data_IF_595980796270
#
_entry.id   IF_595980796270
#
_cell.length_a   1.000
_cell.length_b   1.000
_cell.length_c   1.000
_cell.angle_alpha   90.00
_cell.angle_beta   90.00
_cell.angle_gamma   90.00
#
_symmetry.space_group_name_H-M   'P 1'
#
loop_
_entity.id
_entity.type
_entity.pdbx_description
1 polymer ?
#
# COMPACT_ATOMS: atom_id res chain seq x y z
N UNK A 1 9.18 -8.04 -25.30
CA UNK A 1 10.44 -7.78 -24.82
C UNK A 1 10.28 -7.62 -23.71
N UNK A 2 9.24 -6.11 -23.31
CA UNK A 2 8.84 -5.77 -22.19
C UNK A 2 8.77 -6.96 -20.90
N UNK A 3 7.94 -7.30 -20.92
CA UNK A 3 7.45 -8.88 -20.19
C UNK A 3 9.04 -8.91 -19.50
N UNK A 4 9.83 -9.51 -20.06
CA UNK A 4 10.99 -10.86 -19.92
C UNK A 4 11.67 -9.65 -18.56
N UNK A 5 12.01 -8.47 -18.81
CA UNK A 5 12.95 -7.38 -18.07
C UNK A 5 12.05 -7.38 -17.11
N UNK A 6 10.49 -7.20 -17.13
CA UNK A 6 9.38 -7.20 -15.90
C UNK A 6 9.82 -7.77 -14.97
N UNK A 7 9.95 -9.47 -15.89
CA UNK A 7 10.17 -10.68 -14.79
C UNK A 7 11.43 -10.59 -13.57
N UNK A 8 12.56 -9.80 -14.74
CA UNK A 8 13.85 -9.62 -14.09
C UNK A 8 14.03 -8.63 -13.18
N UNK A 9 13.42 -7.36 -13.27
CA UNK A 9 13.05 -6.49 -12.48
C UNK A 9 12.17 -6.92 -11.13
N UNK A 10 11.33 -7.18 -11.27
CA UNK A 10 10.41 -7.77 -10.10
C UNK A 10 10.83 -9.28 -9.10
N UNK A 11 11.87 -9.62 -9.95
CA UNK A 11 12.83 -10.83 -9.26
C UNK A 11 13.83 -9.95 -8.21
N UNK A 12 14.63 -8.86 -9.21
CA UNK A 12 15.76 -8.59 -8.63
C UNK A 12 15.20 -7.01 -7.51
N UNK A 13 14.43 -6.97 -7.49
CA UNK A 13 13.89 -6.38 -5.92
C UNK A 13 12.99 -7.38 -5.31
N UNK A 14 12.76 -8.40 -5.34
CA UNK A 14 12.15 -9.37 -4.20
C UNK A 14 13.68 -9.67 -3.53
N UNK A 15 14.15 -10.29 -4.22
CA UNK A 15 15.59 -10.61 -3.76
C UNK A 15 16.52 -9.47 -2.99
N UNK A 16 16.39 -8.29 -3.39
CA UNK A 16 16.80 -7.43 -2.32
C UNK A 16 15.90 -7.14 -1.05
N UNK A 17 15.24 -6.68 -1.03
CA UNK A 17 13.75 -7.22 -0.27
C UNK A 17 13.69 -8.04 1.23
N UNK A 18 14.02 -9.36 -0.07
CA UNK A 18 14.55 -10.26 1.38
C UNK A 18 15.93 -11.00 2.01
N UNK A 19 16.97 -9.73 1.35
CA UNK A 19 18.33 -10.03 1.51
C UNK A 19 18.76 -8.78 2.44
N UNK A 20 18.18 -7.70 2.07
CA UNK A 20 18.86 -6.77 2.69
C UNK A 20 18.95 -6.51 4.98
N UNK A 21 18.14 -7.51 5.10
CA UNK A 21 18.20 -7.42 6.71
C UNK A 21 19.00 -7.97 7.10
N UNK A 22 20.36 -8.93 6.43
CA UNK A 22 21.16 -9.30 7.05
C UNK A 22 22.00 -8.40 7.31
N UNK A 23 23.23 -8.73 8.70
CA UNK A 23 23.54 -7.76 9.55
C UNK A 23 24.52 -6.89 8.53
N UNK A 24 24.83 -5.40 8.82
CA UNK A 24 26.19 -4.80 8.02
C UNK A 24 27.45 -5.34 7.63
N UNK A 25 28.00 -6.48 8.22
CA UNK A 25 29.36 -6.74 8.17
C UNK A 25 28.90 -7.94 6.82
N UNK A 26 27.73 -8.30 6.26
CA UNK A 26 27.96 -9.45 4.92
C UNK A 26 27.53 -8.91 3.66
N UNK A 27 28.07 -9.41 2.78
CA UNK A 27 27.87 -9.29 0.99
C UNK A 27 26.35 -9.42 1.11
N UNK A 28 25.66 -8.38 0.98
CA UNK A 28 24.01 -8.90 1.15
C UNK A 28 23.18 -9.45 0.36
N UNK A 29 23.33 -9.45 -1.31
CA UNK A 29 22.42 -10.59 -1.56
C UNK A 29 23.44 -10.90 -2.74
N UNK A 30 24.27 -12.06 -1.89
CA UNK A 30 25.25 -13.09 -2.44
C UNK A 30 25.03 -14.20 -2.58
N UNK A 31 24.92 -15.07 -3.32
CA UNK A 31 24.95 -16.91 -3.44
C UNK A 31 25.49 -17.41 -2.37
N UNK A 32 24.13 -17.83 -2.12
CA UNK A 32 24.42 -18.77 -0.74
C UNK A 32 23.58 -17.86 0.73
N UNK A 33 23.33 -16.31 0.36
CA UNK A 33 22.92 -15.87 1.55
C UNK A 33 21.71 -16.24 1.78
N UNK A 34 20.99 -16.36 2.94
CA UNK A 34 19.65 -16.72 3.12
C UNK A 34 18.70 -15.72 3.49
N UNK A 35 17.39 -16.20 2.68
CA UNK A 35 16.39 -15.03 2.33
C UNK A 35 15.63 -15.39 3.89
N UNK A 36 15.58 -13.47 5.06
CA UNK A 36 14.87 -13.85 5.84
C UNK A 36 13.87 -12.52 5.45
N UNK A 37 12.45 -12.75 6.15
CA UNK A 37 11.49 -12.03 6.58
C UNK A 37 11.38 -12.15 8.00
N UNK A 38 12.15 -10.86 8.72
CA UNK A 38 11.93 -10.40 10.11
C UNK A 38 10.17 -10.88 10.36
N UNK A 39 10.49 -11.77 11.38
CA UNK A 39 8.69 -12.33 11.86
C UNK A 39 7.65 -12.58 11.99
N UNK A 40 8.05 -13.97 10.56
CA UNK A 40 6.66 -14.82 9.55
C UNK A 40 5.91 -14.08 9.23
N UNK A 41 6.04 -12.82 8.63
CA UNK A 41 5.21 -12.05 7.90
C UNK A 41 4.76 -12.80 6.85
N UNK A 42 3.60 -13.00 5.93
CA UNK A 42 3.20 -14.06 4.82
C UNK A 42 3.62 -13.80 3.44
N UNK A 43 3.74 -11.83 3.52
CA UNK A 43 4.11 -11.07 2.55
C UNK A 43 5.49 -11.74 2.10
N UNK A 44 6.38 -11.92 3.16
CA UNK A 44 8.07 -12.37 2.92
C UNK A 44 7.85 -13.51 2.48
N UNK A 45 7.35 -14.36 3.41
CA UNK A 45 7.38 -16.39 2.63
C UNK A 45 6.98 -16.32 0.97
N UNK A 46 5.59 -15.31 0.88
CA UNK A 46 5.29 -15.17 -0.66
C UNK A 46 6.20 -14.76 -1.84
N UNK A 47 6.77 -13.71 -1.38
CA UNK A 47 8.47 -13.49 -2.07
C UNK A 47 9.51 -14.70 -1.90
N UNK A 48 9.66 -15.37 -0.83
CA UNK A 48 10.85 -16.58 -1.12
C UNK A 48 10.09 -17.51 -1.69
N UNK A 49 8.94 -17.81 -1.73
CA UNK A 49 8.28 -18.96 -2.58
C UNK A 49 8.18 -18.68 -4.24
N UNK A 50 8.26 -17.28 -4.85
CA UNK A 50 8.11 -16.87 -5.76
C UNK A 50 9.37 -16.55 -6.19
N UNK A 51 10.69 -16.94 -5.49
CA UNK A 51 11.77 -16.67 -5.48
C UNK A 51 12.51 -18.17 -5.65
N UNK A 52 12.23 -19.12 -5.32
CA UNK A 52 12.10 -20.37 -5.38
C UNK A 52 11.55 -20.96 -6.41
N UNK A 53 10.16 -20.44 -7.37
CA UNK A 53 9.63 -20.86 -8.09
C UNK A 53 10.25 -20.44 -9.57
N UNK A 54 11.18 -18.92 -9.17
CA UNK A 54 11.81 -18.46 -10.53
C UNK A 54 13.07 -19.43 -10.41
N UNK A 55 13.48 -19.82 -9.78
CA UNK A 55 14.67 -20.62 -9.29
C UNK A 55 16.31 -20.19 -9.03
N UNK A 56 15.65 -19.23 -8.56
CA UNK A 56 16.25 -17.71 -7.80
C UNK A 56 17.32 -18.50 -6.25
N UNK A 57 16.49 -19.73 -5.52
CA UNK A 57 16.53 -20.16 -4.45
C UNK A 57 16.69 -21.40 -3.99
N UNK A 58 16.92 -21.62 -3.19
CA UNK A 58 16.84 -23.17 -2.74
C UNK A 58 15.47 -23.37 -1.75
N UNK A 59 14.94 -24.69 -1.21
CA UNK A 59 13.82 -24.84 -0.51
C UNK A 59 14.49 -24.45 1.13
N UNK A 60 15.86 -24.24 1.46
CA UNK A 60 16.35 -23.91 2.61
C UNK A 60 16.40 -22.06 2.61
N UNK A 61 15.69 -21.06 1.66
CA UNK A 61 15.89 -20.03 1.50
C UNK A 61 16.98 -19.72 1.41
N UNK A 62 17.67 -19.87 0.50
CA UNK A 62 19.17 -19.75 0.32
C UNK A 62 19.09 -19.25 -1.23
N UNK A 63 19.96 -18.08 -1.25
CA UNK A 63 19.95 -17.55 -2.73
C UNK A 63 20.91 -18.48 -3.79
N UNK A 64 20.87 -18.66 -5.09
CA UNK A 64 21.58 -19.71 -6.09
C UNK A 64 22.16 -18.52 -7.19
N UNK A 65 22.03 -17.08 -7.22
CA UNK A 65 22.89 -15.86 -7.85
C UNK A 65 22.96 -14.90 -7.12
N UNK A 66 24.10 -14.41 -7.52
CA UNK A 66 24.35 -12.94 -7.00
C UNK A 66 23.24 -11.50 -7.53
N UNK A 67 22.54 -11.14 -6.54
CA UNK A 67 21.60 -10.50 -6.30
C UNK A 67 21.43 -9.01 -7.84
N UNK A 68 23.23 -8.60 -7.78
CA UNK A 68 23.46 -7.86 -8.82
C UNK A 68 23.49 -8.31 -10.00
N UNK A 69 22.93 -9.64 -10.00
CA UNK A 69 22.96 -10.49 -11.68
C UNK A 69 21.49 -11.19 -12.10
N UNK A 70 20.53 -10.79 -11.15
CA UNK A 70 19.09 -12.04 -10.98
C UNK A 70 17.98 -10.54 -12.33
N UNK A 71 18.23 -9.85 -12.05
CA UNK A 71 17.69 -9.11 -13.31
C UNK A 71 17.86 -9.28 -14.21
N UNK A 72 19.32 -9.56 -15.13
CA UNK A 72 19.50 -9.82 -16.07
C UNK A 72 19.47 -11.56 -16.21
N UNK A 73 19.83 -12.57 -15.07
CA UNK A 73 20.13 -13.62 -16.10
C UNK A 73 18.09 -13.89 -15.97
N UNK A 74 17.44 -13.80 -15.27
CA UNK A 74 15.74 -14.04 -15.08
C UNK A 74 15.27 -13.09 -16.70
N UNK A 75 15.54 -12.33 -17.03
CA UNK A 75 15.11 -11.91 -18.57
C UNK A 75 15.75 -12.68 -19.73
N UNK A 76 17.27 -13.34 -19.46
CA UNK A 76 18.03 -13.70 -20.49
C UNK A 76 17.46 -15.45 -20.65
N UNK A 77 16.96 -16.09 -19.40
CA UNK A 77 16.71 -17.05 -19.44
C UNK A 77 15.43 -17.61 -19.86
N UNK A 78 14.75 -15.94 -19.81
CA UNK A 78 13.11 -16.15 -19.93
C UNK A 78 12.69 -16.22 -21.54
N UNK A 79 14.37 -15.31 -22.12
CA UNK A 79 14.03 -14.48 -23.84
C UNK A 79 14.60 -16.01 -24.17
N UNK A 80 15.38 -16.77 -23.82
CA UNK A 80 15.85 -18.46 -24.13
C UNK A 80 14.59 -19.57 -24.05
N UNK A 81 13.82 -19.51 -23.36
CA UNK A 81 12.71 -20.10 -23.12
C UNK A 81 13.22 -21.65 -22.18
N UNK A 82 14.72 -21.17 -21.55
CA UNK A 82 15.01 -21.64 -20.40
C UNK A 82 14.51 -22.01 -19.07
N UNK A 83 13.31 -21.52 -18.53
CA UNK A 83 12.75 -21.42 -17.59
C UNK A 83 11.28 -20.94 -17.77
N UNK A 84 10.47 -22.05 -17.34
CA UNK A 84 9.05 -21.51 -17.12
C UNK A 84 8.74 -20.21 -15.81
N UNK A 85 8.13 -19.34 -16.69
CA UNK A 85 7.75 -18.81 -15.69
C UNK A 85 6.31 -18.61 -14.95
N UNK A 86 6.19 -18.16 -13.94
CA UNK A 86 5.06 -18.55 -13.20
C UNK A 86 4.33 -17.10 -14.00
N UNK A 87 2.50 -17.39 -13.79
CA UNK A 87 1.80 -16.20 -14.53
C UNK A 87 2.04 -15.14 -13.29
N UNK A 88 2.48 -13.78 -14.35
CA UNK A 88 2.76 -12.53 -13.96
C UNK A 88 1.67 -12.09 -13.04
N UNK A 89 0.46 -12.01 -13.02
CA UNK A 89 -0.48 -11.88 -11.78
C UNK A 89 -0.13 -12.32 -10.59
N UNK A 90 0.72 -13.56 -10.58
CA UNK A 90 1.08 -14.24 -9.39
C UNK A 90 2.23 -13.70 -8.97
N UNK A 91 3.49 -13.00 -9.82
CA UNK A 91 4.34 -12.42 -9.47
C UNK A 91 4.14 -11.09 -9.17
N UNK A 92 3.17 -10.44 -9.27
CA UNK A 92 2.59 -8.94 -8.90
C UNK A 92 2.52 -9.03 -8.06
N UNK A 93 1.14 -9.72 -7.81
CA UNK A 93 0.31 -10.41 -5.99
C UNK A 93 1.93 -10.28 -4.99
N UNK A 94 2.52 -11.01 -5.26
CA UNK A 94 3.80 -11.59 -4.42
C UNK A 94 4.57 -9.91 -4.22
N UNK A 95 4.97 -9.65 -5.09
CA UNK A 95 5.69 -8.25 -5.43
C UNK A 95 4.89 -6.75 -4.53
N UNK A 96 3.48 -7.00 -4.97
CA UNK A 96 2.36 -5.69 -3.94
C UNK A 96 2.61 -5.86 -2.88
N UNK A 97 2.05 -7.15 -2.23
CA UNK A 97 1.97 -7.58 -0.66
C UNK A 97 3.61 -7.54 -0.06
N UNK A 98 4.38 -7.12 -1.26
CA UNK A 98 5.59 -6.88 -0.06
C UNK A 98 6.05 -5.37 -0.04
N UNK A 99 6.30 -4.67 -1.32
CA UNK A 99 6.54 -3.28 -1.65
C UNK A 99 5.32 -2.53 -1.31
N UNK A 100 4.16 -2.42 -1.56
CA UNK A 100 3.04 -1.18 -1.53
C UNK A 100 2.77 -2.54 0.08
N UNK A 101 2.05 -3.36 0.58
CA UNK A 101 1.52 -3.16 1.41
C UNK A 101 2.50 -3.53 2.59
N UNK A 102 3.80 -4.18 2.60
CA UNK A 102 4.65 -4.03 3.82
C UNK A 102 5.63 -3.39 4.26
N UNK A 103 5.80 -2.52 2.85
CA UNK A 103 7.37 -2.00 2.93
C UNK A 103 6.94 -0.23 2.70
N UNK A 104 5.26 -0.05 2.20
CA UNK A 104 5.18 1.29 1.60
C UNK A 104 5.74 2.23 0.74
N UNK A 105 6.48 0.97 -0.17
CA UNK A 105 7.04 1.80 -1.40
C UNK A 105 6.59 2.23 -2.32
N UNK A 106 5.16 1.19 -2.42
CA UNK A 106 4.43 1.84 -3.94
C UNK A 106 3.05 1.83 -3.62
N UNK A 107 1.88 2.34 -4.45
CA UNK A 107 0.55 2.73 -3.45
C UNK A 107 -0.40 1.77 -3.57
N UNK A 108 -1.11 1.52 -2.70
CA UNK A 108 -2.16 0.68 -3.24
C UNK A 108 -3.56 0.98 -3.72
N UNK A 109 -3.54 2.75 -3.92
CA UNK A 109 -4.72 3.43 -4.37
C UNK A 109 -4.71 3.75 -6.11
N UNK A 110 -5.30 4.33 -6.56
CA UNK A 110 -5.60 4.58 -8.15
C UNK A 110 -4.94 6.00 -8.11
N UNK A 111 -4.77 6.55 -7.18
CA UNK A 111 -4.08 8.25 -7.17
C UNK A 111 -2.48 7.76 -7.59
N UNK A 112 -2.23 8.99 -8.31
CA UNK A 112 -0.47 8.95 -8.79
C UNK A 112 0.17 8.77 -7.50
N UNK A 113 1.31 8.44 -7.08
CA UNK A 113 2.10 8.45 -6.25
C UNK A 113 3.33 8.61 -6.86
N UNK A 114 4.57 8.36 -5.70
CA UNK A 114 5.93 9.17 -5.94
C UNK A 114 6.47 7.49 -5.52
N UNK A 115 7.25 6.72 -6.21
CA UNK A 115 7.62 5.69 -5.77
C UNK A 115 8.80 5.33 -5.21
N UNK A 116 9.40 4.19 -3.69
CA UNK A 116 10.53 4.64 -3.36
C UNK A 116 11.15 4.25 -3.85
N UNK A 117 12.83 4.86 -3.97
CA UNK A 117 13.63 5.11 -5.46
C UNK A 117 14.36 3.40 -5.56
N UNK A 118 14.62 2.60 -4.12
CA UNK A 118 14.55 1.11 -4.91
C UNK A 118 13.92 0.53 -5.30
N UNK A 119 12.48 0.78 -5.89
CA UNK A 119 11.43 0.49 -6.55
C UNK A 119 11.55 1.30 -8.11
N UNK A 120 12.27 1.86 -7.97
CA UNK A 120 11.97 2.69 -9.43
C UNK A 120 12.28 1.66 -10.35
N UNK A 121 13.83 1.11 -10.90
CA UNK A 121 13.52 0.27 -11.93
C UNK A 121 12.57 -0.45 -12.46
N UNK A 122 11.88 -1.04 -11.19
CA UNK A 122 10.44 -1.83 -11.41
C UNK A 122 9.39 -1.52 -12.50
N UNK A 123 9.13 0.32 -11.24
CA UNK A 123 8.31 1.02 -12.03
C UNK A 123 8.40 1.82 -13.22
N UNK A 124 9.91 1.41 -13.69
CA UNK A 124 10.10 1.69 -14.88
C UNK A 124 9.65 0.82 -15.85
N UNK A 125 9.90 -0.74 -15.64
CA UNK A 125 9.55 -1.81 -16.25
C UNK A 125 8.03 -1.92 -16.57
N UNK A 126 7.57 -1.95 -15.02
CA UNK A 126 5.85 -1.81 -15.17
C UNK A 126 5.42 -0.58 -16.05
N UNK A 127 5.42 0.64 -16.09
CA UNK A 127 5.11 1.77 -17.55
C UNK A 127 5.72 1.24 -18.40
N UNK A 128 6.83 0.81 -19.05
CA UNK A 128 6.88 -0.31 -20.17
C UNK A 128 6.07 -1.09 -20.77
N UNK A 129 5.69 -2.13 -19.30
CA UNK A 129 4.45 -2.80 -19.64
C UNK A 129 3.43 -2.22 -19.41
N UNK A 130 3.11 -1.53 -19.36
CA UNK A 130 1.76 -1.12 -19.05
C UNK A 130 0.82 -1.71 -18.00
N UNK A 131 1.21 -1.34 -17.19
CA UNK A 131 1.07 -1.52 -16.01
C UNK A 131 0.37 -0.90 -14.86
N UNK A 132 1.92 0.66 -15.61
CA UNK A 132 1.03 1.95 -14.32
C UNK A 132 1.85 2.87 -15.88
N UNK A 133 1.45 4.15 -15.44
CA UNK A 133 1.93 5.54 -16.50
C UNK A 133 2.63 6.33 -15.86
N UNK A 134 3.94 7.15 -15.91
CA UNK A 134 4.29 8.01 -15.46
C UNK A 134 3.47 9.29 -16.13
N UNK A 135 3.84 10.12 -14.61
CA UNK A 135 3.19 11.10 -14.66
C UNK A 135 4.40 12.22 -13.65
N UNK A 136 5.09 12.96 -14.36
CA UNK A 136 6.13 13.65 -14.15
C UNK A 136 7.19 13.11 -13.34
N UNK A 137 7.22 12.81 -12.05
CA UNK A 137 8.25 12.42 -10.96
C UNK A 137 7.13 10.86 -10.39
N UNK A 138 6.00 11.18 -10.63
CA UNK A 138 5.06 10.16 -10.16
C UNK A 138 4.71 9.08 -10.62
N UNK A 139 4.30 7.85 -10.56
CA UNK A 139 3.11 7.08 -11.83
C UNK A 139 1.84 6.83 -10.71
N UNK A 140 0.95 6.48 -11.72
CA UNK A 140 -0.31 5.85 -11.88
C UNK A 140 -0.77 4.73 -12.01
N UNK A 141 -1.62 3.78 -11.59
CA UNK A 141 -1.75 2.76 -11.88
C UNK A 141 -2.38 2.40 -12.93
N UNK A 142 -2.42 1.25 -13.87
CA UNK A 142 -3.58 1.29 -15.11
C UNK A 142 -4.26 -0.10 -14.99
N UNK A 143 -5.53 0.04 -15.64
CA UNK A 143 -6.45 -1.42 -15.37
C UNK A 143 -5.74 -2.38 -15.02
N UNK A 144 -4.65 -2.56 -16.04
CA UNK A 144 -3.86 -4.38 -16.34
C UNK A 144 -3.23 -4.52 -14.99
N UNK A 145 -2.81 -3.51 -13.72
CA UNK A 145 -2.57 -4.36 -13.08
C UNK A 145 -3.60 -4.71 -11.82
N UNK A 146 -4.83 -4.49 -12.40
CA UNK A 146 -6.49 -4.83 -11.84
C UNK A 146 -6.50 -6.08 -10.86
N UNK A 147 -5.71 -6.78 -11.67
CA UNK A 147 -6.27 -8.70 -11.41
C UNK A 147 -5.12 -8.92 -10.26
N UNK A 148 -3.77 -8.37 -10.29
CA UNK A 148 -2.86 -8.39 -8.99
C UNK A 148 -3.46 -7.79 -7.94
N UNK A 149 -3.82 -6.56 -8.07
CA UNK A 149 -4.55 -6.11 -7.11
C UNK A 149 -5.57 -6.79 -6.05
N UNK A 150 -6.41 -7.38 -6.98
CA UNK A 150 -7.92 -8.29 -6.31
C UNK A 150 -7.11 -9.28 -6.05
N UNK A 151 -6.10 -10.16 -6.70
CA UNK A 151 -6.10 -11.22 -6.06
C UNK A 151 -5.18 -10.95 -4.82
N UNK A 152 -4.44 -9.86 -3.94
CA UNK A 152 -3.94 -9.49 -2.95
C UNK A 152 -4.95 -8.96 -2.00
N UNK A 153 -6.08 -8.94 -2.26
CA UNK A 153 -7.29 -8.18 -1.72
C UNK A 153 -7.11 -6.65 -1.51
N UNK A 154 -6.70 -5.76 -1.96
CA UNK A 154 -6.66 -4.23 -2.17
C UNK A 154 -7.68 -4.31 -2.99
N UNK A 155 -7.92 -4.17 -4.33
CA UNK A 155 -8.71 -3.51 -5.01
C UNK A 155 -10.33 -4.73 -5.15
N UNK A 156 -11.46 -3.96 -5.05
CA UNK A 156 -12.20 -4.76 -5.13
C UNK A 156 -13.05 -5.18 -6.83
N UNK A 157 -13.96 -6.04 -7.08
CA UNK A 157 -14.59 -6.38 -8.25
C UNK A 157 -14.71 -5.21 -9.34
N UNK A 158 -14.52 -3.94 -8.49
CA UNK A 158 -15.09 -2.71 -9.63
C UNK A 158 -13.54 -2.18 -9.65
N UNK A 159 -12.64 -2.87 -9.02
CA UNK A 159 -11.50 -1.46 -9.44
C UNK A 159 -10.55 -0.99 -8.32
N UNK A 160 -11.61 -0.63 -7.48
CA UNK A 160 -11.43 0.55 -6.18
C UNK A 160 -11.05 0.36 -5.03
N UNK A 161 -9.82 0.92 -5.09
CA UNK A 161 -9.65 0.87 -3.55
C UNK A 161 -10.13 0.62 -2.31
N UNK A 162 -9.60 -0.52 -1.57
CA UNK A 162 -10.26 -0.69 -0.18
C UNK A 162 -9.87 0.48 0.47
N UNK A 163 -8.84 1.16 0.84
CA UNK A 163 -8.44 2.50 1.10
C UNK A 163 -8.92 3.98 0.90
N UNK A 164 -9.53 3.49 -0.83
CA UNK A 164 -10.32 4.59 -1.16
C UNK A 164 -11.59 4.50 -1.08
N UNK A 165 -12.19 3.27 -0.93
CA UNK A 165 -13.27 3.28 0.18
C UNK A 165 -14.18 2.99 1.19
N UNK A 166 -12.97 3.48 2.38
CA UNK A 166 -12.89 3.61 3.49
C UNK A 166 -12.53 5.65 3.51
N UNK A 167 -12.14 5.84 2.91
CA UNK A 167 -11.93 7.46 2.98
C UNK A 167 -12.99 8.10 2.22
N UNK A 168 -13.65 7.30 1.30
CA UNK A 168 -14.74 7.85 1.05
C UNK A 168 -16.30 7.86 1.95
N UNK A 169 -16.08 6.70 2.50
CA UNK A 169 -17.25 6.35 4.04
C UNK A 169 -16.92 7.02 4.62
N UNK A 170 -15.90 7.70 5.17
CA UNK A 170 -14.93 8.41 6.08
C UNK A 170 -15.76 9.89 5.49
N UNK A 171 -15.70 10.18 4.77
CA UNK A 171 -15.77 11.75 3.73
C UNK A 171 -17.19 11.45 3.82
N UNK A 172 -18.04 10.96 3.96
CA UNK A 172 -19.77 10.84 3.78
C UNK A 172 -20.57 11.15 4.86
N UNK A 173 -19.41 9.92 6.07
CA UNK A 173 -20.31 10.29 6.72
C UNK A 173 -20.14 10.96 7.95
N UNK A 174 -18.40 12.14 7.66
CA UNK A 174 -18.14 13.52 8.00
C UNK A 174 -19.02 14.42 7.32
N UNK A 175 -19.43 14.58 6.19
CA UNK A 175 -20.53 15.51 5.73
C UNK A 175 -21.89 14.95 6.24
N UNK A 176 -22.43 14.37 6.73
CA UNK A 176 -23.56 14.28 7.55
C UNK A 176 -23.27 14.30 8.95
N UNK A 177 -22.01 14.63 9.50
CA UNK A 177 -21.44 15.27 10.89
C UNK A 177 -21.99 16.29 10.78
N UNK A 178 -21.43 16.94 9.78
CA UNK A 178 -20.97 18.44 9.01
C UNK A 178 -22.49 19.38 9.40
N UNK A 179 -23.67 18.04 8.92
CA UNK A 179 -24.73 18.96 8.94
C UNK A 179 -25.91 19.11 10.07
N UNK A 180 -24.84 18.81 11.09
CA UNK A 180 -26.03 18.84 11.87
C UNK A 180 -24.80 18.89 13.34
N UNK A 181 -24.10 19.77 12.90
CA UNK A 181 -22.63 19.58 13.91
C UNK A 181 -22.90 20.70 15.01
N UNK A 182 -22.50 20.31 16.29
CA UNK A 182 -22.88 20.98 17.61
C UNK A 182 -21.54 22.37 17.43
N UNK A 183 -22.11 22.98 17.74
CA UNK A 183 -21.58 24.67 18.11
C UNK A 183 -20.45 24.42 18.77
N UNK A 184 -20.30 23.71 19.67
CA UNK A 184 -18.94 23.43 20.57
C UNK A 184 -17.79 22.93 19.64
N UNK A 185 -18.67 21.89 18.97
CA UNK A 185 -17.10 20.87 17.65
C UNK A 185 -17.34 21.73 16.86
N UNK A 186 -17.88 22.36 16.54
CA UNK A 186 -17.65 23.37 15.44
C UNK A 186 -16.53 24.69 15.33
N UNK A 187 -16.39 24.99 16.89
CA UNK A 187 -15.65 26.19 17.50
C UNK A 187 -14.29 25.20 17.62
N UNK A 188 -14.24 24.25 18.01
CA UNK A 188 -13.10 23.51 18.21
C UNK A 188 -12.57 23.16 16.34
N UNK A 189 -13.02 22.89 16.13
CA UNK A 189 -12.69 22.56 14.61
C UNK A 189 -11.86 23.72 13.85
N UNK A 190 -12.65 24.90 14.19
CA UNK A 190 -12.17 26.29 13.86
C UNK A 190 -10.92 26.47 14.30
N UNK A 191 -10.39 25.85 15.66
CA UNK A 191 -9.81 26.33 16.13
C UNK A 191 -9.02 25.80 16.03
N UNK A 192 -8.77 24.89 15.04
CA UNK A 192 -7.94 23.75 14.92
C UNK A 192 -7.27 22.48 15.97
N UNK A 193 -8.20 22.08 16.87
CA UNK A 193 -7.91 21.55 18.28
C UNK A 193 -8.86 20.06 17.72
N UNK A 194 -8.03 19.06 17.05
CA UNK A 194 -8.11 18.07 16.96
C UNK A 194 -8.12 16.64 17.58
N UNK A 195 -8.13 17.15 18.96
CA UNK A 195 -8.21 16.55 20.12
C UNK A 195 -9.74 16.35 20.67
N UNK A 196 -9.97 17.84 20.70
CA UNK A 196 -11.20 17.90 21.39
C UNK A 196 -12.55 17.17 20.15
N UNK A 197 -12.22 17.43 18.97
CA UNK A 197 -13.16 16.62 17.85
C UNK A 197 -12.69 15.42 17.93
N UNK A 198 -12.04 14.64 18.43
CA UNK A 198 -11.95 12.96 18.31
C UNK A 198 -12.80 12.84 19.47
N UNK A 199 -12.52 13.85 20.57
CA UNK A 199 -13.02 13.04 21.63
C UNK A 199 -14.59 13.50 21.41
N UNK A 200 -15.11 14.76 20.74
CA UNK A 200 -16.33 15.01 20.81
C UNK A 200 -17.33 13.60 19.71
N UNK A 201 -16.31 13.35 18.81
CA UNK A 201 -16.85 12.17 17.64
C UNK A 201 -16.79 10.81 18.59
N UNK A 202 -15.87 10.47 19.17
CA UNK A 202 -16.20 9.39 19.60
C UNK A 202 -17.26 9.24 20.84
N UNK A 203 -17.52 10.70 22.06
CA UNK A 203 -18.56 10.31 23.16
C UNK A 203 -20.24 10.16 22.57
N UNK A 204 -20.34 11.48 21.24
CA UNK A 204 -21.54 11.90 20.70
C UNK A 204 -21.61 11.58 19.40
N UNK A 205 -20.93 11.16 18.29
CA UNK A 205 -21.49 10.88 16.97
C UNK A 205 -21.30 9.16 16.54
N UNK A 206 -22.80 8.51 16.99
CA UNK A 206 -23.02 7.47 16.92
C UNK A 206 -24.16 7.06 15.96
N UNK A 207 -23.99 6.28 14.97
CA UNK A 207 -25.07 5.84 14.10
C UNK A 207 -25.78 7.02 13.28
N UNK A 208 -24.82 7.66 13.32
CA UNK A 208 -24.96 9.15 12.15
C UNK A 208 -25.70 10.13 13.02
N UNK A 209 -25.68 10.04 14.05
CA UNK A 209 -26.83 11.27 14.99
C UNK A 209 -25.87 11.92 16.29
N UNK A 210 -25.92 12.73 16.43
CA UNK A 210 -25.38 13.79 17.14
C UNK A 210 -25.82 13.56 18.62
N UNK A 211 -25.38 12.90 19.99
CA UNK A 211 -25.98 12.78 20.78
C UNK A 211 -25.72 13.84 21.80
N UNK A 212 -26.94 14.38 22.73
CA UNK A 212 -26.98 15.35 23.50
C UNK A 212 -25.48 15.10 24.54
N UNK A 213 -25.08 16.34 25.05
CA UNK A 213 -23.65 16.21 25.34
C UNK A 213 -24.47 16.25 27.08
N UNK A 214 -23.94 14.71 27.42
CA UNK A 214 -24.01 14.29 29.16
C UNK A 214 -23.30 14.21 29.04
N UNK A 215 -23.11 15.01 31.09
CA UNK A 215 -21.97 15.16 31.78
C UNK A 215 -21.44 13.88 32.07
N UNK A 216 -21.78 12.91 32.11
CA UNK A 216 -21.44 11.35 32.29
C UNK A 216 -20.84 10.43 31.29
N UNK A 217 -20.71 10.92 30.61
CA UNK A 217 -19.79 10.21 29.15
C UNK A 217 -18.48 10.48 29.12
N UNK A 218 -17.50 10.61 29.97
CA UNK A 218 -16.40 10.54 29.42
C UNK A 218 -15.92 8.83 30.15
N UNK A 219 -16.31 8.04 29.34
CA UNK A 219 -16.09 6.95 29.07
C UNK A 219 -14.28 7.07 28.90
N UNK A 220 -13.23 6.30 29.86
CA UNK A 220 -12.46 6.13 29.24
C UNK A 220 -11.84 5.48 27.92
N UNK A 221 -12.21 6.38 26.83
CA UNK A 221 -12.12 5.39 25.36
C UNK A 221 -10.81 5.42 25.02
N UNK A 222 -10.25 4.32 25.03
CA UNK A 222 -9.19 3.89 25.26
C UNK A 222 -8.09 4.29 24.14
N UNK A 223 -6.94 4.85 24.28
CA UNK A 223 -6.25 5.73 23.94
C UNK A 223 -6.42 5.42 22.12
N UNK A 224 -6.46 3.92 22.34
CA UNK A 224 -6.66 3.11 20.68
C UNK A 224 -8.21 3.37 19.97
N UNK A 225 -9.05 3.79 20.65
CA UNK A 225 -10.36 4.35 20.12
C UNK A 225 -10.39 5.80 19.67
N UNK A 226 -9.27 6.52 20.21
CA UNK A 226 -9.19 7.76 19.81
C UNK A 226 -8.60 7.82 18.52
N UNK A 227 -6.81 6.99 18.81
CA UNK A 227 -6.18 6.34 17.47
C UNK A 227 -6.92 6.49 16.14
N UNK A 228 -8.04 5.52 16.32
CA UNK A 228 -8.99 4.96 15.23
C UNK A 228 -10.15 6.28 14.34
N UNK A 229 -10.14 7.33 15.00
CA UNK A 229 -11.12 8.40 15.03
C UNK A 229 -10.34 8.93 14.14
N UNK A 230 -8.70 9.44 14.33
CA UNK A 230 -8.10 10.53 13.76
C UNK A 230 -8.55 10.50 12.64
N UNK A 231 -8.64 9.87 11.14
CA UNK A 231 -8.66 10.11 10.03
C UNK A 231 -10.51 10.81 9.85
N UNK A 232 -11.43 10.63 10.62
CA UNK A 232 -12.68 11.15 10.80
C UNK A 232 -12.59 12.56 11.23
N UNK A 233 -11.72 12.76 12.35
CA UNK A 233 -11.56 14.19 12.92
C UNK A 233 -10.86 15.09 11.96
N UNK A 234 -9.83 14.62 11.38
CA UNK A 234 -9.08 15.35 10.22
C UNK A 234 -10.34 15.69 9.30
N UNK A 235 -10.99 14.85 8.59
CA UNK A 235 -11.80 15.16 7.75
C UNK A 235 -12.42 15.92 8.04
N UNK A 236 -12.98 16.00 9.26
CA UNK A 236 -14.46 16.61 9.55
C UNK A 236 -13.76 18.14 9.95
N UNK A 237 -12.48 18.44 10.38
CA UNK A 237 -11.57 19.47 10.76
C UNK A 237 -11.53 20.43 8.91
N UNK A 238 -11.37 19.49 8.35
CA UNK A 238 -10.86 20.14 6.98
C UNK A 238 -12.43 20.83 5.96
N UNK A 239 -13.78 19.81 6.65
CA UNK A 239 -14.92 20.39 5.82
C UNK A 239 -14.76 21.50 6.19
N UNK A 240 -14.76 21.81 8.03
CA UNK A 240 -15.24 23.09 8.98
C UNK A 240 -14.65 24.14 8.20
N UNK A 241 -13.52 24.47 7.99
CA UNK A 241 -12.11 25.05 7.68
C UNK A 241 -12.42 25.49 6.43
N UNK A 242 -12.98 24.84 5.36
CA UNK A 242 -13.83 24.98 3.96
C UNK A 242 -12.40 24.67 3.24
N UNK A 243 -11.50 23.93 3.61
CA UNK A 243 -9.99 23.22 2.66
C UNK A 243 -10.65 22.07 2.59
N UNK A 244 -11.43 22.55 1.10
CA UNK A 244 -12.20 21.24 -0.06
C UNK A 244 -11.20 20.59 -0.84
N UNK A 245 -10.58 19.31 -0.55
CA UNK A 245 -9.56 18.41 -1.30
C UNK A 245 -10.59 18.57 -2.47
N UNK A 246 -10.23 18.57 -4.22
CA UNK A 246 -11.26 18.69 -5.06
C UNK A 246 -10.92 17.12 -5.72
N UNK A 247 -11.40 15.65 -4.92
CA UNK A 247 -11.23 14.56 -4.90
C UNK A 247 -12.11 14.11 -5.23
N UNK A 248 -13.63 14.66 -5.28
CA UNK A 248 -15.05 13.96 -5.81
C UNK A 248 -15.76 14.81 -6.52
N UNK A 249 -15.29 15.65 -7.23
CA UNK A 249 -16.07 16.35 -7.84
C UNK A 249 -16.47 15.84 -9.48
N UNK A 250 -15.50 14.96 -9.81
CA UNK A 250 -16.17 14.23 -11.32
C UNK A 250 -15.53 12.69 -11.51
N UNK A 251 -16.15 11.66 -10.82
CA UNK A 251 -16.52 10.06 -11.43
C UNK A 251 -18.02 9.99 -11.25
N UNK A 252 -18.68 9.97 -12.56
CA UNK A 252 -19.90 9.79 -13.20
C UNK A 252 -19.21 8.03 -14.01
#
# INVERSE_FOLDING_TARGET
>A
MATHELYGELAASLVRATTDRCEPSEPRARVGAKLDGSGGLSAFEDACTMLIRLGLATYECKLLIDGDRVAHFVTERSRAGQVTLPPIDDVLEAWLSLFASQLGHASLKRLPFVPHHDIRPVMDALAASGYAKPIDDAFIWTDKIGRAMQMSGWWDENCLSREELEERDVDLDMRKALASIPDDVRHAALTDNQGAVVQALAARWVDGVWLPDTVDTVDEASWWRWAALAPEAKRLVELVQGTDDPLMDDVN
#
